data_IF_998213038500
#
_entry.id   IF_998213038500
#
_cell.length_a   1.000
_cell.length_b   1.000
_cell.length_c   1.000
_cell.angle_alpha   90.00
_cell.angle_beta   90.00
_cell.angle_gamma   90.00
#
_symmetry.space_group_name_H-M   'P 1'
#
loop_
_entity.id
_entity.type
_entity.pdbx_description
1 polymer ?
#
# COMPACT_ATOMS: atom_id res chain seq x y z
N UNK A 1 -19.31 3.43 20.94
CA UNK A 1 -19.93 4.44 20.85
C UNK A 1 -21.61 4.47 20.02
N UNK A 2 -22.63 4.27 20.33
CA UNK A 2 -23.85 3.90 19.78
C UNK A 2 -24.38 5.47 18.83
N UNK A 3 -24.17 4.81 17.43
CA UNK A 3 -24.66 5.70 16.21
C UNK A 3 -25.50 6.60 16.17
N UNK A 4 -26.53 5.97 16.65
CA UNK A 4 -27.96 6.40 16.92
C UNK A 4 -28.71 8.20 17.38
N UNK A 5 -27.57 8.94 17.43
CA UNK A 5 -27.24 9.92 18.39
C UNK A 5 -26.87 10.85 17.56
N UNK A 6 -25.75 10.56 15.92
CA UNK A 6 -25.55 11.23 15.69
C UNK A 6 -26.03 12.64 14.56
N UNK A 7 -25.77 13.99 14.61
CA UNK A 7 -26.38 14.53 13.32
C UNK A 7 -26.22 14.65 12.55
N UNK A 8 -26.54 15.51 11.47
CA UNK A 8 -26.77 15.30 10.03
C UNK A 8 -24.95 15.27 10.17
N UNK A 9 -24.37 16.55 10.69
CA UNK A 9 -22.89 17.38 10.34
C UNK A 9 -21.62 15.84 10.68
N UNK A 10 -22.48 15.27 12.56
CA UNK A 10 -21.78 14.25 13.14
C UNK A 10 -21.12 12.97 11.43
N UNK A 11 -22.88 12.93 11.17
CA UNK A 11 -22.39 11.82 10.09
C UNK A 11 -21.61 11.47 8.87
N UNK A 12 -21.42 12.64 8.31
CA UNK A 12 -20.41 13.55 7.42
C UNK A 12 -19.04 13.45 8.05
N UNK A 13 -18.82 13.45 8.81
CA UNK A 13 -17.31 13.91 9.46
C UNK A 13 -17.43 12.32 9.89
N UNK A 14 -18.05 11.89 10.26
CA UNK A 14 -17.55 10.44 10.63
C UNK A 14 -17.11 9.24 9.29
N UNK A 15 -18.39 9.82 8.13
CA UNK A 15 -17.83 8.84 7.02
C UNK A 15 -17.07 9.65 6.31
N UNK A 16 -15.84 10.82 6.15
CA UNK A 16 -14.92 11.34 5.78
C UNK A 16 -14.08 11.07 6.59
N UNK A 17 -13.95 10.94 7.99
CA UNK A 17 -12.63 9.91 8.82
C UNK A 17 -12.55 8.35 8.68
N UNK A 18 -13.95 7.63 8.32
CA UNK A 18 -13.90 6.43 8.11
C UNK A 18 -12.49 6.16 6.45
N UNK A 19 -13.90 6.82 5.46
CA UNK A 19 -12.72 7.28 4.44
C UNK A 19 -11.47 7.23 4.48
N UNK A 20 -10.95 8.20 4.95
CA UNK A 20 -9.36 8.68 5.42
C UNK A 20 -8.62 6.99 6.12
N UNK A 21 -9.49 6.57 6.78
CA UNK A 21 -8.80 5.33 7.91
C UNK A 21 -8.58 4.60 6.45
N UNK A 22 -9.78 3.83 6.13
CA UNK A 22 -9.63 2.98 5.11
C UNK A 22 -8.52 3.02 3.83
N UNK A 23 -8.13 4.64 3.65
CA UNK A 23 -7.20 4.89 2.49
C UNK A 23 -5.90 4.67 2.87
N UNK A 24 -5.66 4.77 4.45
CA UNK A 24 -4.06 4.55 5.12
C UNK A 24 -3.92 3.45 4.93
N UNK A 25 -5.23 2.14 5.68
CA UNK A 25 -4.85 1.15 5.68
C UNK A 25 -4.49 0.09 3.73
N UNK A 26 -4.92 0.59 3.20
CA UNK A 26 -4.68 0.15 1.75
C UNK A 26 -2.93 0.50 1.22
N UNK A 27 -2.66 2.43 1.97
CA UNK A 27 -1.42 2.42 1.73
C UNK A 27 -0.23 1.48 2.52
N UNK A 28 -0.62 1.28 3.87
CA UNK A 28 0.60 0.44 4.98
C UNK A 28 0.21 -1.15 3.99
N UNK A 29 -0.91 -1.69 3.77
CA UNK A 29 -0.73 -2.71 2.98
C UNK A 29 0.16 -2.96 1.59
N UNK A 30 -0.06 -1.76 0.72
CA UNK A 30 0.74 -1.84 0.17
C UNK A 30 2.08 -2.01 0.54
N UNK A 31 2.86 -0.85 1.25
CA UNK A 31 4.27 -0.27 1.74
C UNK A 31 4.63 -2.25 2.28
N UNK A 32 3.67 -2.66 3.18
CA UNK A 32 4.00 -4.01 3.58
C UNK A 32 4.43 -4.89 2.86
N UNK A 33 3.54 -4.57 1.54
CA UNK A 33 3.40 -5.99 0.41
C UNK A 33 4.90 -5.25 -0.21
N UNK A 34 5.02 -4.50 -0.44
CA UNK A 34 6.31 -3.92 -1.58
C UNK A 34 7.88 -4.25 -0.75
N UNK A 35 7.24 -4.10 0.68
CA UNK A 35 9.19 -4.20 1.53
C UNK A 35 9.01 -6.02 1.70
N UNK A 36 8.43 -7.26 2.01
CA UNK A 36 8.10 -8.66 1.97
C UNK A 36 8.87 -8.85 1.03
N UNK A 37 8.09 -8.35 -0.39
CA UNK A 37 8.24 -8.76 -1.79
C UNK A 37 9.74 -8.63 -2.22
N UNK A 38 10.51 -7.35 -2.44
CA UNK A 38 11.46 -6.77 -2.74
C UNK A 38 12.72 -7.19 -1.69
N UNK A 39 12.32 -7.32 -0.50
CA UNK A 39 13.22 -7.87 0.70
C UNK A 39 13.64 -9.19 0.14
N UNK A 40 13.23 -10.05 -0.10
CA UNK A 40 13.24 -11.32 -0.42
C UNK A 40 14.03 -11.24 -1.79
N UNK A 41 13.55 -10.79 -2.86
CA UNK A 41 13.88 -10.87 -3.98
C UNK A 41 15.00 -10.38 -4.49
N UNK A 42 15.64 -9.26 -3.00
CA UNK A 42 16.70 -8.51 -3.66
C UNK A 42 17.97 -8.52 -2.42
N UNK A 43 17.74 -8.89 -1.31
CA UNK A 43 18.36 -9.44 0.04
C UNK A 43 19.00 -10.80 0.14
N UNK A 44 20.04 -11.23 -0.54
CA UNK A 44 20.27 -12.69 -0.46
C UNK A 44 21.01 -12.81 0.45
N UNK A 45 21.75 -12.05 1.56
CA UNK A 45 22.59 -12.32 2.75
C UNK A 45 22.32 -11.20 3.48
N UNK A 46 21.39 -11.22 4.29
CA UNK A 46 21.30 -9.67 5.07
C UNK A 46 22.56 -8.99 6.23
N UNK A 47 22.63 -7.92 6.14
CA UNK A 47 23.78 -7.25 6.77
C UNK A 47 23.33 -6.22 7.14
N UNK A 48 24.29 -5.03 8.17
CA UNK A 48 24.09 -4.12 8.78
C UNK A 48 23.89 -2.75 7.54
N UNK A 49 24.36 -3.22 6.46
CA UNK A 49 23.98 -2.19 5.42
C UNK A 49 23.73 -3.02 3.98
N UNK A 50 23.18 -2.22 2.89
CA UNK A 50 23.05 -2.29 1.72
C UNK A 50 24.38 -2.06 1.02
N UNK A 51 24.10 -3.07 0.55
CA UNK A 51 25.35 -2.93 -0.64
C UNK A 51 24.87 -1.72 -2.16
N UNK A 52 25.75 -1.94 -2.83
CA UNK A 52 25.40 -0.98 -3.87
C UNK A 52 24.38 -1.74 -5.20
N UNK A 53 24.55 -2.85 -4.73
CA UNK A 53 23.45 -3.80 -6.27
C UNK A 53 22.16 -4.00 -5.65
N UNK A 54 22.44 -4.10 -4.15
CA UNK A 54 20.71 -4.78 -3.31
C UNK A 54 20.22 -2.83 -3.34
N UNK A 55 20.65 -1.48 -3.08
CA UNK A 55 19.90 -0.38 -3.18
C UNK A 55 19.50 -0.52 -5.00
N UNK A 56 20.26 -0.73 -5.99
CA UNK A 56 19.88 -1.30 -6.95
C UNK A 56 18.74 -1.62 -7.50
N UNK A 57 18.57 -2.91 -7.00
CA UNK A 57 17.64 -4.25 -7.28
C UNK A 57 16.12 -3.43 -6.28
N UNK A 58 16.22 -2.79 -5.15
CA UNK A 58 15.66 -2.07 -4.62
C UNK A 58 14.03 -1.28 -5.18
N UNK A 59 15.16 -0.64 -5.53
CA UNK A 59 14.45 1.20 -6.71
C UNK A 59 13.98 -0.10 -7.95
N UNK A 60 14.57 -0.61 -8.87
CA UNK A 60 13.65 -1.34 -9.47
C UNK A 60 12.68 -2.23 -9.28
N UNK A 61 12.94 -3.25 -8.03
CA UNK A 61 12.03 -3.97 -7.81
C UNK A 61 10.27 -3.59 -7.22
N UNK A 62 11.03 -2.25 -6.65
CA UNK A 62 9.43 -0.98 -6.09
C UNK A 62 8.43 -0.82 -7.79
N UNK A 63 9.51 -0.12 -8.82
CA UNK A 63 9.14 0.48 -9.78
C UNK A 63 8.00 -0.53 -10.66
N UNK A 64 8.71 -1.57 -11.03
CA UNK A 64 8.51 -2.63 -11.41
C UNK A 64 7.24 -3.30 -10.46
N UNK A 65 7.02 -3.21 -9.41
CA UNK A 65 5.96 -4.00 -8.57
C UNK A 65 4.86 -2.81 -8.56
N UNK A 66 4.79 -1.66 -8.22
CA UNK A 66 3.71 -0.68 -8.80
C UNK A 66 3.50 -0.47 -10.37
N UNK A 67 3.98 -0.55 -11.14
CA UNK A 67 3.52 -0.91 -12.52
C UNK A 67 2.87 -1.62 -12.70
N UNK A 68 3.51 -3.42 -12.43
CA UNK A 68 2.30 -4.47 -12.38
C UNK A 68 1.23 -4.35 -11.73
N UNK A 69 1.01 -3.75 -10.60
CA UNK A 69 -0.45 -3.25 -9.53
C UNK A 69 -1.50 -2.78 -10.25
N UNK A 70 -0.63 -1.41 -11.01
CA UNK A 70 -1.41 -0.68 -12.19
C UNK A 70 -2.15 -1.52 -12.92
N UNK A 71 -1.02 -2.05 -14.07
CA UNK A 71 -1.67 -2.94 -14.96
C UNK A 71 -3.09 -3.93 -14.53
N UNK A 72 -2.85 -4.95 -13.30
CA UNK A 72 -3.82 -5.09 -12.47
C UNK A 72 -4.74 -4.59 -12.12
N UNK A 73 -4.39 -3.64 -11.69
CA UNK A 73 -6.24 -2.86 -11.17
C UNK A 73 -6.67 -2.34 -12.53
N UNK A 74 -6.38 -1.91 -13.68
CA UNK A 74 -6.71 -1.36 -14.70
C UNK A 74 -7.56 -2.78 -15.33
N UNK A 75 -7.05 -3.66 -15.50
CA UNK A 75 -7.80 -4.62 -15.93
C UNK A 75 -9.07 -5.42 -15.47
N UNK A 76 -8.85 -5.32 -13.65
CA UNK A 76 -10.02 -5.85 -12.77
C UNK A 76 -11.10 -4.19 -12.87
N UNK A 77 -10.63 -4.03 -13.50
CA UNK A 77 -12.01 -1.92 -13.76
C UNK A 77 -12.48 -2.56 -14.94
N UNK A 78 -11.98 -3.13 -16.14
CA UNK A 78 -12.52 -3.43 -17.18
C UNK A 78 -13.02 -4.50 -17.27
N UNK A 79 -13.18 -5.11 -16.28
CA UNK A 79 -13.82 -6.97 -15.94
C UNK A 79 -15.46 -6.64 -15.40
N UNK A 80 -16.20 -5.18 -14.81
CA UNK A 80 -16.56 -4.47 -14.37
C UNK A 80 -17.82 -3.64 -15.36
#
# INVERSE_FOLDING_TARGET
MNPSLATPRDREEFFRAARAEASDQLLQELIQTVVDKCFVKCITKPSSSLTGGESACLAKCMDRFLEARTIVVKALENQQ
#
